data_IF_624195271514
#
_entry.id   IF_624195271514
#
_cell.length_a   1.000
_cell.length_b   1.000
_cell.length_c   1.000
_cell.angle_alpha   90.00
_cell.angle_beta   90.00
_cell.angle_gamma   90.00
#
_symmetry.space_group_name_H-M   'P 1'
#
loop_
_entity.id
_entity.type
_entity.pdbx_description
1 polymer ?
#
# COMPACT_ATOMS: atom_id res chain seq x y z
N UNK A 1 -10.26 -0.18 23.64
CA UNK A 1 -9.31 -0.38 22.74
C UNK A 1 -8.02 -0.52 22.58
N UNK A 2 -6.99 -0.99 22.80
CA UNK A 2 -5.59 -1.08 22.96
C UNK A 2 -4.59 0.39 22.09
N UNK A 3 -4.49 1.31 21.88
CA UNK A 3 -3.60 2.27 21.30
C UNK A 3 -2.42 2.02 20.82
N UNK A 4 -2.55 1.85 19.46
CA UNK A 4 -0.45 1.98 19.56
C UNK A 4 0.03 3.27 18.69
N UNK A 5 0.97 3.53 18.47
CA UNK A 5 2.17 4.18 17.88
C UNK A 5 2.87 4.03 16.56
N UNK A 6 2.69 4.02 15.29
CA UNK A 6 3.21 3.66 14.20
C UNK A 6 3.86 5.18 13.57
N UNK A 7 5.16 5.20 13.03
CA UNK A 7 5.73 6.28 12.21
C UNK A 7 5.37 5.73 10.76
N UNK A 8 5.62 6.72 10.11
CA UNK A 8 5.53 6.74 8.41
C UNK A 8 6.93 6.73 8.29
N UNK A 9 7.53 4.97 7.75
CA UNK A 9 8.57 5.22 7.19
C UNK A 9 9.14 5.30 5.98
N UNK A 10 8.26 6.30 5.23
CA UNK A 10 8.40 6.63 3.98
C UNK A 10 7.19 7.27 3.14
N UNK A 11 7.05 7.73 2.26
CA UNK A 11 6.04 8.32 1.01
C UNK A 11 5.72 7.82 -0.37
N UNK A 12 4.94 7.44 -0.41
CA UNK A 12 4.46 7.31 -1.98
C UNK A 12 4.68 8.74 -2.46
N UNK A 13 5.69 8.68 -3.95
CA UNK A 13 5.69 9.70 -4.95
C UNK A 13 4.49 9.01 -6.39
N UNK A 14 4.02 9.38 -6.60
CA UNK A 14 3.41 8.94 -7.73
C UNK A 14 2.38 9.58 -8.53
N UNK A 15 2.33 9.68 -9.76
CA UNK A 15 1.39 11.00 -10.72
C UNK A 15 -0.16 10.84 -10.54
N UNK A 16 -0.35 9.45 -9.51
CA UNK A 16 -2.08 9.70 -8.74
C UNK A 16 -2.36 10.46 -7.76
N UNK A 17 -2.93 11.62 -8.04
CA UNK A 17 -3.35 12.45 -7.10
C UNK A 17 -4.86 12.72 -6.34
N UNK A 18 -5.72 11.99 -7.40
CA UNK A 18 -7.25 11.97 -7.12
C UNK A 18 -7.75 10.71 -6.64
N UNK A 19 -8.15 10.98 -5.63
CA UNK A 19 -8.80 9.26 -5.53
C UNK A 19 -9.97 8.88 -6.47
N UNK A 20 -11.04 9.38 -7.40
CA UNK A 20 -11.45 8.91 -7.79
C UNK A 20 -11.04 8.43 -9.15
N UNK A 21 -9.40 8.83 -9.43
CA UNK A 21 -8.76 8.21 -10.54
C UNK A 21 -8.03 7.20 -9.97
N UNK A 22 -7.47 7.10 -8.62
CA UNK A 22 -7.00 5.94 -8.44
C UNK A 22 -7.91 4.35 -8.94
N UNK A 23 -7.09 3.37 -9.49
CA UNK A 23 -7.34 1.74 -9.48
C UNK A 23 -7.43 1.66 -8.45
N UNK A 24 -8.61 -0.01 -7.95
CA UNK A 24 -8.53 -0.19 -6.68
C UNK A 24 -7.42 -1.23 -6.76
N UNK A 25 -7.04 -1.89 -8.02
CA UNK A 25 -6.30 -3.03 -7.88
C UNK A 25 -5.04 -2.26 -8.63
N UNK A 26 -4.27 -3.18 -8.48
CA UNK A 26 -2.25 -2.83 -9.16
C UNK A 26 -2.71 -3.02 -10.76
N UNK A 27 -3.26 -4.17 -10.95
CA UNK A 27 -3.59 -4.76 -12.17
C UNK A 27 -4.82 -3.92 -13.00
N UNK A 28 -5.53 -3.39 -12.25
CA UNK A 28 -6.48 -2.10 -13.20
C UNK A 28 -6.01 -0.74 -13.90
N UNK A 29 -4.55 -0.56 -14.08
CA UNK A 29 -4.17 0.51 -14.83
C UNK A 29 -2.87 1.24 -13.35
N UNK A 30 -2.49 1.11 -12.73
CA UNK A 30 -1.72 1.84 -11.69
C UNK A 30 -0.35 2.31 -12.38
N UNK A 31 0.33 3.40 -11.71
CA UNK A 31 1.46 3.60 -12.88
C UNK A 31 2.79 3.46 -11.78
N UNK A 32 3.82 3.58 -12.72
CA UNK A 32 4.92 3.30 -11.40
C UNK A 32 5.05 4.21 -10.51
N UNK A 33 5.64 4.33 -9.47
CA UNK A 33 6.11 5.17 -8.25
C UNK A 33 7.09 4.85 -7.47
N UNK A 34 7.68 5.98 -6.95
CA UNK A 34 8.84 5.56 -5.89
C UNK A 34 8.46 5.66 -4.47
N UNK A 35 9.11 5.03 -3.57
CA UNK A 35 8.78 4.95 -2.37
C UNK A 35 9.95 5.01 -1.77
N UNK A 36 9.77 6.43 -1.49
CA UNK A 36 11.21 7.80 -0.71
C UNK A 36 11.19 7.10 0.70
N UNK A 37 12.20 7.10 1.01
CA UNK A 37 11.89 6.68 2.51
C UNK A 37 12.77 7.46 3.22
N UNK A 38 12.45 8.03 4.49
CA UNK A 38 12.80 8.44 5.61
C UNK A 38 14.51 8.71 5.86
N UNK A 39 15.59 9.40 5.38
CA UNK A 39 17.11 9.42 5.76
C UNK A 39 17.38 8.54 6.69
N UNK A 40 16.66 8.11 8.02
CA UNK A 40 17.55 8.28 8.84
C UNK A 40 17.65 6.15 8.92
N UNK A 41 16.39 5.57 7.76
CA UNK A 41 15.86 4.52 7.37
C UNK A 41 17.05 3.36 6.16
N UNK A 42 17.55 4.44 5.95
CA UNK A 42 18.46 4.08 4.73
C UNK A 42 18.98 2.77 4.65
N UNK A 43 19.29 2.13 5.93
CA UNK A 43 20.08 0.80 6.07
C UNK A 43 18.94 -0.27 6.00
N UNK A 44 17.49 -0.02 5.81
CA UNK A 44 16.27 -0.41 5.95
C UNK A 44 16.34 -1.40 4.53
N UNK A 45 17.07 -0.56 3.29
CA UNK A 45 17.07 -0.36 2.09
C UNK A 45 18.05 -1.68 1.43
N UNK A 46 19.18 -1.47 2.36
CA UNK A 46 20.24 -2.28 1.97
C UNK A 46 20.43 -3.72 1.17
N UNK A 47 19.41 -4.15 1.28
CA UNK A 47 19.40 -5.40 0.38
C UNK A 47 18.76 -5.78 -0.79
N UNK A 48 17.61 -4.38 -0.56
CA UNK A 48 16.48 -4.07 -1.96
C UNK A 48 17.13 -4.37 -3.42
N UNK A 49 17.17 -5.00 -3.97
CA UNK A 49 17.34 -5.27 -5.38
C UNK A 49 16.04 -5.14 -6.62
N UNK A 50 16.33 -4.53 -8.04
CA UNK A 50 15.61 -4.56 -9.29
C UNK A 50 15.30 -5.99 -8.94
N UNK A 51 13.96 -6.50 -9.47
CA UNK A 51 13.49 -7.46 -9.14
C UNK A 51 12.50 -8.54 -8.53
N UNK A 52 13.13 -7.68 -7.55
CA UNK A 52 12.32 -8.36 -6.07
C UNK A 52 10.94 -7.61 -5.78
N UNK A 53 10.12 -9.04 -5.46
CA UNK A 53 8.75 -8.45 -5.07
C UNK A 53 8.66 -7.91 -3.22
N UNK A 54 7.89 -7.05 -3.35
CA UNK A 54 7.39 -6.85 -1.90
C UNK A 54 6.10 -6.38 -1.54
N UNK A 55 6.19 -6.59 -0.45
CA UNK A 55 4.97 -6.25 0.47
C UNK A 55 4.89 -4.74 0.66
N UNK A 56 3.90 -3.79 0.40
CA UNK A 56 4.23 -2.33 0.80
C UNK A 56 2.47 -2.55 1.20
N UNK A 57 3.49 -1.99 2.87
CA UNK A 57 1.66 -1.47 3.95
C UNK A 57 1.81 0.07 4.08
N UNK A 58 0.54 0.33 3.42
CA UNK A 58 0.13 2.18 3.14
C UNK A 58 -0.42 2.35 4.47
N UNK A 59 -0.74 3.64 4.63
CA UNK A 59 -1.32 4.22 5.53
C UNK A 59 -2.42 5.51 4.70
N UNK A 60 -3.76 4.39 4.22
CA UNK A 60 -4.75 5.12 3.39
C UNK A 60 -5.44 6.78 4.08
N UNK A 61 -4.73 7.74 4.43
CA UNK A 61 -4.55 8.89 4.86
C UNK A 61 -6.50 9.93 4.80
N UNK A 62 -6.47 9.42 3.51
CA UNK A 62 -7.93 9.71 2.91
C UNK A 62 -9.16 9.02 3.44
N UNK A 63 -9.01 7.76 3.65
CA UNK A 63 -9.94 7.01 4.23
C UNK A 63 -11.18 7.25 5.28
N UNK A 64 -12.15 7.05 5.12
CA UNK A 64 -12.70 6.72 6.16
C UNK A 64 -12.45 6.01 7.53
N UNK A 65 -12.64 5.88 8.70
CA UNK A 65 -12.69 5.49 9.84
C UNK A 65 -13.92 4.59 10.41
N UNK A 66 -14.72 4.85 10.08
CA UNK A 66 -16.02 5.06 10.26
C UNK A 66 -17.05 4.34 9.79
N UNK A 67 -16.19 3.09 9.07
CA UNK A 67 -17.06 2.05 7.69
C UNK A 67 -16.14 0.80 8.59
N UNK A 68 -17.80 -0.38 8.97
CA UNK A 68 -17.62 -1.73 9.06
C UNK A 68 -18.33 -2.31 7.89
N UNK A 69 -19.06 -2.07 7.29
CA UNK A 69 -19.59 -2.47 5.99
C UNK A 69 -19.83 -1.62 4.55
N UNK A 70 -19.66 -2.64 3.96
CA UNK A 70 -19.50 -1.74 2.09
C UNK A 70 -19.96 -3.00 1.38
N UNK A 71 -20.81 -1.77 -0.05
CA UNK A 71 -21.15 -3.40 -0.84
C UNK A 71 -19.62 -3.57 -1.91
N UNK A 72 -19.72 -4.57 -1.73
CA UNK A 72 -18.25 -4.90 -2.89
C UNK A 72 -17.82 -4.54 -3.84
N UNK A 73 -16.98 -3.33 -3.97
CA UNK A 73 -16.53 -2.30 -5.44
C UNK A 73 -17.57 -1.54 -5.50
N UNK A 74 -18.45 -1.21 -4.70
CA UNK A 74 -19.20 0.18 -4.73
C UNK A 74 -20.60 -0.56 -5.89
N UNK A 75 -20.62 -1.94 -5.54
CA UNK A 75 -21.96 -2.42 -6.59
C UNK A 75 -22.94 -2.55 -5.54
N UNK A 76 -24.30 -1.80 -5.65
CA UNK A 76 -25.17 -1.65 -4.59
C UNK A 76 -26.07 -2.80 -4.88
N UNK A 77 -25.61 -3.69 -6.50
CA UNK A 77 -26.55 -4.71 -6.34
C UNK A 77 -26.18 -5.97 -5.16
N UNK A 78 -25.09 -5.97 -4.92
CA UNK A 78 -24.69 -6.87 -3.99
C UNK A 78 -25.08 -6.92 -2.81
N UNK A 79 -24.89 -7.52 -1.66
CA UNK A 79 -25.39 -7.40 -0.45
C UNK A 79 -24.27 -6.52 0.30
N UNK A 80 -24.03 -5.95 1.13
CA UNK A 80 -23.30 -4.96 1.93
C UNK A 80 -22.54 -6.58 2.51
N UNK A 81 -20.79 -6.33 3.02
CA UNK A 81 -20.03 -6.71 3.65
C UNK A 81 -19.29 -6.71 4.73
N UNK A 82 -18.78 -7.05 5.78
CA UNK A 82 -17.90 -6.46 6.60
C UNK A 82 -16.86 -6.41 6.19
N UNK A 83 -16.41 -5.14 6.50
CA UNK A 83 -14.89 -4.39 5.78
C UNK A 83 -14.00 -5.64 5.81
N UNK A 84 -13.90 -6.27 6.69
CA UNK A 84 -12.71 -7.37 6.83
C UNK A 84 -12.36 -8.10 6.24
N UNK A 85 -13.88 -8.19 5.49
CA UNK A 85 -13.90 -9.83 4.38
C UNK A 85 -13.81 -9.17 3.13
N UNK A 86 -13.31 -7.68 3.00
CA UNK A 86 -13.05 -7.18 1.25
C UNK A 86 -11.80 -6.07 1.50
N UNK A 87 -11.37 -5.79 0.51
CA UNK A 87 -9.84 -4.58 0.83
C UNK A 87 -10.50 -3.06 0.32
N UNK A 88 -11.93 -3.13 0.26
CA UNK A 88 -12.07 -1.40 1.09
C UNK A 88 -11.16 -0.42 1.69
N UNK A 89 -10.78 0.62 1.39
CA UNK A 89 -9.98 1.57 1.81
C UNK A 89 -10.39 1.72 3.44
N UNK A 90 -12.01 1.66 2.83
CA UNK A 90 -12.57 2.83 4.22
C UNK A 90 -12.17 1.15 5.11
N UNK A 91 -12.10 1.43 6.43
CA UNK A 91 -12.18 0.57 7.45
C UNK A 91 -11.30 1.47 9.15
N UNK A 92 -11.49 0.97 9.58
CA UNK A 92 -10.97 1.13 11.28
C UNK A 92 -9.66 1.64 11.35
N UNK A 93 -8.59 0.37 10.51
CA UNK A 93 -7.59 0.75 10.52
C UNK A 93 -7.09 0.97 8.92
N UNK A 94 -7.45 1.60 7.83
CA UNK A 94 -7.19 1.72 6.56
C UNK A 94 -5.86 1.54 6.42
N UNK A 95 -5.24 0.48 6.35
CA UNK A 95 -3.88 -0.20 6.51
C UNK A 95 -4.16 -0.80 4.62
N UNK A 96 -3.46 -0.33 3.77
CA UNK A 96 -3.58 -0.64 2.32
C UNK A 96 -2.35 -2.07 1.83
N UNK A 97 -2.52 -2.74 1.63
CA UNK A 97 -1.41 -3.71 1.12
C UNK A 97 -1.24 -4.00 -0.13
N UNK A 98 -0.07 -3.70 -0.83
CA UNK A 98 0.53 -3.55 -1.73
C UNK A 98 1.49 -4.23 -2.60
N UNK A 99 1.34 -5.52 -3.36
CA UNK A 99 2.76 -6.33 -4.17
C UNK A 99 2.65 -5.71 -5.26
N UNK A 100 4.13 -5.67 -4.94
CA UNK A 100 4.77 -4.46 -6.48
C UNK A 100 6.09 -5.08 -6.32
N UNK A 101 6.81 -5.36 -7.90
CA UNK A 101 7.85 -5.38 -8.00
C UNK A 101 8.78 -4.24 -8.20
N UNK A 102 10.23 -4.33 -7.47
CA UNK A 102 10.88 -3.56 -7.29
C UNK A 102 12.17 -3.18 -9.01
N UNK A 103 11.96 -1.94 -9.55
CA UNK A 103 12.39 -1.80 -10.31
C UNK A 103 13.63 -1.22 -10.85
N UNK A 104 13.82 -0.27 -9.76
CA UNK A 104 14.91 0.66 -9.63
C UNK A 104 15.29 0.72 -8.01
N UNK A 105 16.58 1.12 -7.37
CA UNK A 105 17.12 1.24 -6.29
C UNK A 105 17.76 2.36 -6.69
N UNK A 106 17.45 4.13 -5.92
CA UNK A 106 18.63 4.90 -6.10
C UNK A 106 18.53 5.81 -4.57
N UNK A 107 19.64 5.49 -4.11
CA UNK A 107 19.57 6.13 -2.45
C UNK A 107 18.38 5.56 -1.50
N UNK A 108 17.73 6.24 -1.06
CA UNK A 108 16.53 6.15 -0.24
C UNK A 108 15.32 5.95 -0.89
N UNK A 109 15.29 5.60 -2.33
CA UNK A 109 14.16 5.96 -3.36
C UNK A 109 14.20 4.22 -3.42
N UNK A 110 13.17 3.97 -3.71
CA UNK A 110 12.59 2.63 -4.71
C UNK A 110 11.63 2.74 -5.41
N UNK A 111 11.95 2.19 -7.08
CA UNK A 111 11.08 1.84 -7.82
C UNK A 111 9.90 1.28 -7.98
N UNK A 112 8.57 1.34 -8.30
CA UNK A 112 7.88 0.01 -8.02
C UNK A 112 6.77 0.41 -9.16
N UNK A 113 6.95 -0.74 -10.15
CA UNK A 113 5.65 -1.01 -10.89
C UNK A 113 4.21 -0.89 -10.36
N UNK A 114 3.31 -0.44 -11.01
CA UNK A 114 2.34 -0.75 -10.67
C UNK A 114 1.18 -0.08 -9.45
N UNK A 115 1.68 0.85 -8.89
CA UNK A 115 1.13 1.12 -7.16
C UNK A 115 -0.06 2.05 -7.65
N UNK A 116 -1.40 1.30 -6.92
CA UNK A 116 -2.29 2.20 -7.06
C UNK A 116 -2.33 3.28 -5.43
N UNK A 117 -1.53 3.31 -4.99
CA UNK A 117 -1.87 4.19 -3.64
C UNK A 117 -1.24 5.62 -4.23
N UNK A 118 -1.94 6.88 -3.90
CA UNK A 118 -1.94 7.81 -4.02
C UNK A 118 -0.79 8.74 -4.06
N UNK A 119 -0.27 9.62 -4.49
CA UNK A 119 0.96 10.83 -4.00
C UNK A 119 0.81 10.96 -2.60
N UNK A 120 1.50 10.98 -2.00
CA UNK A 120 2.27 11.04 -0.70
C UNK A 120 1.53 10.34 0.84
N UNK A 121 1.06 9.34 -0.04
CA UNK A 121 0.55 8.28 0.78
C UNK A 121 1.73 7.57 1.74
N UNK A 122 1.54 7.79 3.24
CA UNK A 122 2.29 7.35 3.72
C UNK A 122 2.57 5.42 3.88
N UNK A 123 3.86 5.36 3.95
CA UNK A 123 4.49 4.24 4.30
C UNK A 123 4.96 3.69 5.44
N UNK A 124 3.84 2.59 5.93
CA UNK A 124 4.04 1.83 7.16
C UNK A 124 5.53 0.84 7.64
N UNK A 125 5.23 0.39 6.29
CA UNK A 125 6.29 -1.41 6.39
C UNK A 125 6.61 -1.68 4.79
N UNK A 126 7.55 -2.06 4.79
CA UNK A 126 7.76 -3.38 3.35
C UNK A 126 8.45 -4.14 4.06
N UNK A 127 7.54 -5.77 3.33
CA UNK A 127 8.53 -6.82 3.57
C UNK A 127 8.18 -7.28 2.54
N UNK A 128 9.35 -8.48 2.21
CA UNK A 128 9.65 -9.30 1.17
C UNK A 128 8.66 -10.51 0.61
N UNK A 129 8.00 -10.96 -0.39
CA UNK A 129 7.19 -11.46 -0.69
C UNK A 129 8.22 -12.98 -0.53
N UNK A 130 7.90 -14.19 0.19
CA UNK A 130 8.34 -15.16 0.26
C UNK A 130 7.84 -16.12 -0.78
N UNK A 131 8.96 -16.67 -1.36
CA UNK A 131 8.20 -18.04 -2.71
C UNK A 131 8.56 -19.89 -0.95
N UNK A 132 7.53 -20.18 -1.58
CA UNK A 132 7.12 -21.27 -0.96
C UNK A 132 5.36 -21.31 0.28
N UNK A 133 5.77 -22.68 1.02
CA UNK A 133 4.07 -22.29 1.45
C UNK A 133 4.00 -21.72 2.46
N UNK A 134 4.62 -21.18 3.03
CA UNK A 134 4.90 -20.22 4.17
C UNK A 134 4.02 -19.27 3.80
N UNK A 135 3.19 -18.96 4.90
CA UNK A 135 2.50 -17.44 4.42
C UNK A 135 3.06 -16.53 4.74
N UNK A 136 2.73 -15.03 4.47
CA UNK A 136 3.48 -13.79 4.38
C UNK A 136 2.91 -13.54 5.45
N UNK A 137 4.35 -12.92 6.32
CA UNK A 137 3.96 -12.27 7.72
C UNK A 137 4.10 -11.14 7.59
#
# INVERSE_FOLDING_TARGET
MTRFEVQAIGRVESPLTELEAAPRQADEGAPAAWLVFEPELLEGLRSLRPGDEVLVLTWLDRARRDVLSVHPRGDTSRAKEGVFSTRSPHRPNPIGLHRVEITAVDGRRARVRQLEALDGTPILDVKPVLSGAISER
#
